data_IF_039619657323
#
_entry.id   IF_039619657323
#
_cell.length_a   1.000
_cell.length_b   1.000
_cell.length_c   1.000
_cell.angle_alpha   90.00
_cell.angle_beta   90.00
_cell.angle_gamma   90.00
#
_symmetry.space_group_name_H-M   'P 1'
#
loop_
_entity.id
_entity.type
_entity.pdbx_description
1 polymer ?
#
# COMPACT_ATOMS: atom_id res chain seq x y z
N UNK A 1 -4.09 10.89 0.67
CA UNK A 1 -5.19 10.70 0.45
C UNK A 1 -5.42 8.71 0.23
N UNK A 2 -6.69 8.93 1.46
CA UNK A 2 -6.69 7.21 1.36
C UNK A 2 -7.34 6.59 0.50
N UNK A 3 -6.32 5.44 -0.37
CA UNK A 3 -6.84 4.47 -1.79
C UNK A 3 -5.57 5.00 -2.69
N UNK A 4 -4.49 6.39 -2.04
CA UNK A 4 -3.49 7.18 -3.02
C UNK A 4 -2.46 5.89 -3.29
N UNK A 5 -1.93 5.81 -4.18
CA UNK A 5 -0.80 5.20 -4.03
C UNK A 5 0.59 6.58 -4.35
N UNK A 6 1.80 5.92 -3.58
CA UNK A 6 2.81 6.56 -2.99
C UNK A 6 4.23 5.94 -3.45
N UNK A 7 5.18 6.28 -4.20
CA UNK A 7 6.29 5.64 -4.34
C UNK A 7 6.77 5.89 -2.46
N UNK A 8 7.34 4.96 -2.19
CA UNK A 8 7.98 5.15 -1.25
C UNK A 8 9.55 5.09 -1.04
N UNK A 9 9.82 6.09 -0.44
CA UNK A 9 10.91 6.67 -0.02
C UNK A 9 11.68 5.44 0.69
N UNK A 10 13.35 4.53 0.52
CA UNK A 10 14.00 4.03 1.44
C UNK A 10 13.77 4.48 2.98
N UNK A 11 14.12 3.81 3.81
CA UNK A 11 13.99 4.24 4.96
C UNK A 11 16.04 4.73 5.27
N UNK A 12 16.12 5.83 5.89
CA UNK A 12 17.63 6.34 6.15
C UNK A 12 18.76 5.21 6.31
N UNK A 13 18.14 4.52 7.35
CA UNK A 13 19.15 3.60 7.85
C UNK A 13 18.85 2.05 7.09
N UNK A 14 17.81 2.12 6.13
CA UNK A 14 18.15 0.86 5.13
C UNK A 14 19.61 0.43 5.29
N UNK A 15 19.88 -0.99 5.61
CA UNK A 15 21.30 -1.58 4.63
C UNK A 15 21.49 -1.68 2.76
N UNK A 16 22.08 -1.49 2.36
CA UNK A 16 22.32 -1.70 1.18
C UNK A 16 22.18 -2.78 0.58
N UNK A 17 21.48 -4.05 1.10
CA UNK A 17 20.94 -4.75 -0.01
C UNK A 17 19.73 -5.10 0.21
N UNK A 18 19.10 -4.20 0.50
CA UNK A 18 17.19 -3.99 0.46
C UNK A 18 17.27 -3.53 -0.73
N UNK A 19 15.83 -3.50 -0.89
CA UNK A 19 15.34 -3.71 -2.09
C UNK A 19 15.89 -2.83 -3.43
N UNK A 20 15.33 -3.58 -4.70
CA UNK A 20 15.77 -3.35 -6.00
C UNK A 20 14.62 -2.43 -6.92
N UNK A 21 14.79 -1.81 -7.24
CA UNK A 21 13.68 -0.38 -8.34
C UNK A 21 12.57 -0.23 -7.11
N UNK A 22 11.83 0.46 -7.89
CA UNK A 22 10.59 1.30 -6.86
C UNK A 22 10.06 0.73 -6.23
N UNK A 23 9.44 1.03 -4.72
CA UNK A 23 8.60 0.33 -4.31
C UNK A 23 7.43 1.43 -3.89
N UNK A 24 6.18 0.89 -4.07
CA UNK A 24 5.35 1.65 -4.30
C UNK A 24 4.11 0.98 -2.84
N UNK A 25 2.81 1.94 -1.95
CA UNK A 25 2.13 1.58 -1.26
C UNK A 25 0.91 2.41 -1.17
N UNK A 26 0.03 1.93 -1.01
CA UNK A 26 -1.92 2.50 -0.83
C UNK A 26 -2.04 3.09 0.36
N UNK A 27 -1.93 4.37 0.31
CA UNK A 27 -2.50 4.98 2.23
C UNK A 27 -4.04 4.13 1.97
N UNK A 28 -4.21 3.46 3.82
CA UNK A 28 -5.13 3.18 3.94
C UNK A 28 -5.94 4.21 4.96
N UNK A 29 -4.59 4.63 5.49
CA UNK A 29 -5.67 5.08 7.08
C UNK A 29 -6.25 6.36 6.28
N UNK A 30 -7.56 6.28 7.38
CA UNK A 30 -8.70 7.34 7.59
C UNK A 30 -8.10 8.89 6.88
N UNK A 31 -8.40 9.31 6.12
CA UNK A 31 -7.98 11.21 6.12
C UNK A 31 -8.32 11.91 6.88
N UNK A 32 -9.39 11.31 7.56
CA UNK A 32 -9.75 12.02 9.11
C UNK A 32 -8.80 12.16 10.32
N UNK A 33 -7.82 11.31 10.22
CA UNK A 33 -6.69 11.18 11.50
C UNK A 33 -5.83 12.02 10.67
N UNK A 34 -4.92 13.00 11.45
CA UNK A 34 -3.70 13.40 10.68
C UNK A 34 -2.91 13.01 12.01
N UNK A 35 -1.70 12.48 11.34
CA UNK A 35 -0.28 12.15 11.95
C UNK A 35 0.90 12.22 11.13
N UNK A 36 2.10 12.00 12.08
CA UNK A 36 3.31 12.31 11.35
C UNK A 36 3.32 10.90 10.78
N UNK A 37 2.92 10.04 10.81
CA UNK A 37 2.92 8.98 10.26
C UNK A 37 1.56 8.29 9.46
N UNK A 38 1.69 7.74 8.88
CA UNK A 38 0.93 6.95 7.89
C UNK A 38 0.48 5.46 8.10
N UNK A 39 -0.49 4.65 7.87
CA UNK A 39 -1.14 3.19 7.82
C UNK A 39 -0.80 3.26 6.07
N UNK A 40 -0.10 2.45 5.74
CA UNK A 40 0.12 2.15 4.41
C UNK A 40 0.18 0.63 3.79
N UNK A 41 -0.10 0.03 2.80
CA UNK A 41 -0.28 -1.29 2.45
C UNK A 41 0.77 -1.59 1.51
N UNK A 42 2.33 -2.33 1.23
CA UNK A 42 2.96 -2.49 -0.19
C UNK A 42 2.73 -3.06 -1.06
N UNK A 43 2.82 -2.92 -2.23
CA UNK A 43 2.53 -3.51 -3.26
C UNK A 43 3.48 -4.10 -3.69
N UNK A 44 3.02 -5.13 -4.59
CA UNK A 44 4.17 -6.16 -5.17
C UNK A 44 3.67 -6.75 -6.49
N UNK A 45 4.68 -6.65 -7.49
CA UNK A 45 3.93 -7.66 -8.83
C UNK A 45 4.46 -9.07 -8.74
N UNK A 46 5.01 -9.49 -7.60
CA UNK A 46 5.67 -11.23 -8.04
C UNK A 46 5.15 -11.93 -6.20
N UNK A 47 3.88 -10.87 -5.65
CA UNK A 47 4.03 -11.94 -4.34
C UNK A 47 2.62 -12.96 -5.08
N UNK A 48 2.50 -13.93 -3.96
CA UNK A 48 1.31 -15.07 -3.94
C UNK A 48 -0.01 -14.37 -4.25
N UNK A 49 -0.88 -14.97 -4.54
CA UNK A 49 -1.82 -14.07 -5.49
C UNK A 49 -2.56 -15.22 -3.45
N UNK A 50 -3.89 -14.09 -2.83
CA UNK A 50 -4.60 -14.98 -1.86
C UNK A 50 -5.78 -13.62 -1.70
N UNK A 51 -6.53 -14.11 -0.92
CA UNK A 51 -7.83 -13.24 -0.85
C UNK A 51 -7.65 -11.99 -0.20
N UNK A 52 -6.57 -11.90 0.59
CA UNK A 52 -6.56 -10.87 1.92
C UNK A 52 -5.33 -10.04 0.59
N UNK A 53 -4.80 -9.99 -0.44
CA UNK A 53 -4.34 -9.30 -1.87
C UNK A 53 -4.99 -9.34 -2.62
N UNK A 54 -5.53 -8.33 -2.62
CA UNK A 54 -6.45 -7.81 -3.82
C UNK A 54 -5.93 -7.58 -5.01
N UNK A 55 -5.89 -7.34 -6.21
CA UNK A 55 -5.14 -7.31 -7.53
C UNK A 55 -5.78 -5.67 -7.93
N UNK A 56 -4.88 -4.97 -7.99
CA UNK A 56 -5.04 -3.79 -9.06
C UNK A 56 -4.13 -3.33 -9.99
N UNK A 57 -4.27 -2.29 -10.76
CA UNK A 57 -3.60 -2.09 -12.11
C UNK A 57 -2.90 -0.92 -11.88
N UNK A 58 -1.15 -0.80 -12.22
CA UNK A 58 -0.55 -0.24 -11.98
C UNK A 58 -0.07 0.23 -13.18
N UNK A 59 -0.11 1.44 -13.89
CA UNK A 59 0.87 1.61 -15.40
C UNK A 59 0.50 0.40 -16.23
N UNK A 60 -0.69 -0.52 -16.13
CA UNK A 60 -0.83 -1.14 -16.63
C UNK A 60 -0.15 -2.71 -16.38
N UNK A 61 0.37 -2.51 -15.41
CA UNK A 61 0.88 -3.56 -14.77
C UNK A 61 -0.29 -4.01 -13.78
N UNK A 62 -0.29 -5.91 -13.76
CA UNK A 62 -0.85 -6.38 -12.78
C UNK A 62 -0.18 -6.18 -10.94
N UNK A 63 -0.51 -5.82 -9.93
CA UNK A 63 0.23 -5.31 -8.54
C UNK A 63 -0.98 -5.87 -7.72
N UNK A 64 -0.53 -6.78 -6.64
CA UNK A 64 -0.96 -7.05 -5.79
C UNK A 64 -0.71 -6.28 -4.85
N UNK A 65 -1.72 -5.64 -4.14
CA UNK A 65 -2.04 -5.08 -2.44
C UNK A 65 -1.57 -6.19 -1.31
N UNK A 66 -0.51 -5.44 -0.73
CA UNK A 66 -0.58 -6.74 -0.12
C UNK A 66 -1.04 -6.25 1.72
N UNK A 67 -2.05 -6.32 1.78
CA UNK A 67 -2.89 -6.26 2.84
C UNK A 67 -2.35 -6.81 4.04
N UNK A 68 -1.89 -7.89 3.56
CA UNK A 68 -1.58 -8.35 5.47
C UNK A 68 0.09 -8.13 5.37
N UNK A 69 0.66 -6.70 4.91
CA UNK A 69 1.86 -6.58 5.44
C UNK A 69 2.01 -4.55 5.61
N UNK A 70 0.58 -4.85 6.03
CA UNK A 70 -0.11 -3.06 5.91
C UNK A 70 1.03 -2.48 7.23
N UNK A 71 1.36 -1.71 7.38
CA UNK A 71 2.30 -1.08 8.46
C UNK A 71 2.44 1.24 8.48
N UNK A 72 2.33 0.75 9.79
CA UNK A 72 3.33 2.49 10.54
C UNK A 72 4.59 2.85 9.26
N UNK A 73 4.00 4.13 8.58
CA UNK A 73 5.77 4.30 8.32
C UNK A 73 5.82 6.03 7.99
N UNK A 74 7.08 6.91 8.67
CA UNK A 74 6.65 8.09 8.87
C UNK A 74 6.73 8.68 7.20
N UNK A 75 5.47 10.16 7.98
CA UNK A 75 4.87 10.50 6.28
C UNK A 75 6.18 10.86 5.41
N UNK A 76 7.54 11.39 5.51
CA UNK A 76 8.38 11.59 5.18
C UNK A 76 8.96 10.59 3.78
N UNK A 77 8.65 9.48 4.27
CA UNK A 77 8.51 8.25 3.69
C UNK A 77 8.29 8.34 2.46
N UNK A 78 6.73 8.78 2.39
CA UNK A 78 6.01 8.94 0.89
C UNK A 78 6.45 10.11 0.16
N UNK A 79 6.97 9.35 -1.45
CA UNK A 79 7.36 10.13 -2.56
C UNK A 79 6.15 10.76 -3.52
N UNK A 80 6.82 10.11 -4.20
CA UNK A 80 5.60 11.03 -5.87
C UNK A 80 4.12 10.27 -5.76
N UNK A 81 3.11 11.11 -6.09
CA UNK A 81 2.26 10.24 -6.19
C UNK A 81 2.41 9.62 -7.09
N UNK A 82 1.75 8.39 -6.93
CA UNK A 82 2.00 7.29 -8.27
C UNK A 82 0.25 6.87 -9.07
N UNK A 83 -0.59 7.05 -8.70
CA UNK A 83 -2.05 6.73 -8.61
C UNK A 83 -3.04 6.87 -7.76
N UNK A 84 -3.95 6.43 -8.46
CA UNK A 84 -5.46 6.41 -7.00
C UNK A 84 -6.34 5.02 -7.51
N UNK A 85 -6.59 4.50 -6.21
CA UNK A 85 -7.68 3.10 -6.64
C UNK A 85 -8.96 3.51 -6.64
N UNK A 86 -9.43 3.02 -8.38
CA UNK A 86 -11.03 3.23 -8.40
C UNK A 86 -11.81 2.57 -7.53
N UNK A 87 -12.99 2.71 -7.78
CA UNK A 87 -14.10 2.69 -6.70
C UNK A 87 -14.32 1.01 -6.57
N UNK A 88 -13.75 -0.09 -7.47
CA UNK A 88 -14.08 -1.16 -7.45
C UNK A 88 -13.02 -1.88 -6.61
N UNK A 89 -11.72 -1.80 -6.85
CA UNK A 89 -10.10 -1.65 -6.01
C UNK A 89 -10.13 -1.14 -4.80
N UNK A 90 -10.81 -0.18 -4.79
CA UNK A 90 -11.06 0.50 -2.88
C UNK A 90 -12.22 -0.34 -2.24
N UNK A 91 -12.64 -0.84 -2.71
CA UNK A 91 -13.87 -1.94 -2.11
C UNK A 91 -13.12 -3.06 -1.79
N UNK A 92 -12.31 -3.69 -2.65
CA UNK A 92 -11.57 -4.87 -2.47
C UNK A 92 -10.32 -4.40 -1.58
N UNK A 93 -9.70 -3.55 -1.48
CA UNK A 93 -9.02 -3.18 -0.37
C UNK A 93 -9.58 -3.09 1.04
N UNK A 94 -10.69 -2.73 1.07
CA UNK A 94 -11.35 -2.19 2.41
C UNK A 94 -12.02 -3.77 3.06
N UNK A 95 -12.79 -5.01 1.47
CA UNK A 95 -12.58 -5.89 2.35
C UNK A 95 -11.71 -6.82 2.54
N UNK A 96 -10.33 -7.07 2.15
CA UNK A 96 -9.04 -7.78 2.36
C UNK A 96 -8.99 -6.96 4.00
N UNK A 97 -8.88 -5.65 4.46
CA UNK A 97 -8.37 -5.06 5.83
C UNK A 97 -9.46 -5.83 6.16
N UNK A 98 -10.96 -5.61 6.03
CA UNK A 98 -11.82 -6.88 7.04
C UNK A 98 -11.37 -7.93 7.67
N UNK A 99 -10.85 -8.73 6.28
CA UNK A 99 -10.66 -9.98 6.46
C UNK A 99 -9.59 -10.56 7.53
N UNK A 100 -8.34 -9.71 6.92
CA UNK A 100 -7.48 -9.22 7.96
C UNK A 100 -7.20 -9.20 9.44
N UNK A 101 -8.22 -8.41 9.80
CA UNK A 101 -8.26 -7.44 11.22
C UNK A 101 -9.12 -8.44 11.73
N UNK A 102 -10.46 -9.46 10.80
CA UNK A 102 -11.67 -10.01 11.66
C UNK A 102 -12.53 -9.19 11.90
N UNK A 103 -12.93 -8.34 11.47
CA UNK A 103 -14.45 -7.57 11.51
C UNK A 103 -15.08 -7.73 10.42
N UNK A 104 -14.97 -8.58 9.66
CA UNK A 104 -15.85 -8.61 8.57
C UNK A 104 -17.33 -9.06 9.23
#
# INVERSE_FOLDING_TARGET
>A
MRGDLYRLRPATDAAGHEQRGPRYAVAIQSDAILLSTLIVAPTSTSAQPAIFRPEIEMDGTRTLVLVDQMRTVDASRLGDFAGRLDAVETGEVDRAIQLILGTL
#
